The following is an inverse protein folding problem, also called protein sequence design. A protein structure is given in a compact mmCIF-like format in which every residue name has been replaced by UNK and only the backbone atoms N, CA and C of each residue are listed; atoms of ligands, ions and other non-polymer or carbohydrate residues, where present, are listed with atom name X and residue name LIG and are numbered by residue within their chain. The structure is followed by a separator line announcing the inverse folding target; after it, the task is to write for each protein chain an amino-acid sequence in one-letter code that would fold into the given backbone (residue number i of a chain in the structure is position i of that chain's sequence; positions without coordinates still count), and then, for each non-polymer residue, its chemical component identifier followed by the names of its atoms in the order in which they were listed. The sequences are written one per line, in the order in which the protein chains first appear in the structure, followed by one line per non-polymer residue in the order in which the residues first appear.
data_IF_965923753242
#
_entry.id   IF_965923753242
#
_cell.length_a   1.000
_cell.length_b   1.000
_cell.length_c   1.000
_cell.angle_alpha   90.00
_cell.angle_beta   90.00
_cell.angle_gamma   90.00
#
_symmetry.space_group_name_H-M   'P 1'
#
loop_
_entity.id
_entity.type
_entity.pdbx_description
1 polymer ?
#
# COMPACT_ATOMS: atom_id res chain seq x y z
N UNK A 1 3.48 10.49 6.47
CA UNK A 1 3.66 9.69 6.19
C UNK A 1 2.91 8.57 6.42
N UNK A 2 2.29 7.79 5.83
CA UNK A 2 0.99 6.83 6.23
C UNK A 2 1.47 5.64 6.12
N UNK A 3 1.46 4.87 7.49
CA UNK A 3 1.92 3.51 7.57
C UNK A 3 1.06 2.43 7.31
N UNK A 4 -0.23 2.35 7.53
CA UNK A 4 -1.75 1.13 7.48
C UNK A 4 -2.76 2.30 6.95
N UNK A 5 -3.21 1.46 5.99
CA UNK A 5 -4.30 2.17 5.29
C UNK A 5 -5.73 1.17 5.06
N UNK A 6 -6.81 1.27 5.86
CA UNK A 6 -8.17 0.18 5.53
C UNK A 6 -8.21 0.44 4.73
N UNK A 7 -9.04 -0.61 3.66
CA UNK A 7 -10.16 -0.69 2.38
C UNK A 7 -11.22 0.16 2.68
N UNK A 8 -11.71 0.66 4.19
CA UNK A 8 -12.49 1.45 4.15
C UNK A 8 -12.02 2.73 3.59
N UNK A 9 -10.47 3.49 3.73
CA UNK A 9 -10.15 4.58 3.51
C UNK A 9 -9.43 4.57 2.47
N UNK A 10 -9.15 4.16 1.58
CA UNK A 10 -8.69 3.75 -0.02
C UNK A 10 -8.68 4.80 -0.46
N UNK A 11 -10.48 5.33 -0.45
CA UNK A 11 -11.06 6.23 -1.91
C UNK A 11 -10.52 7.70 -1.37
N UNK A 12 -10.25 8.01 0.11
CA UNK A 12 -9.76 9.21 0.46
C UNK A 12 -8.13 9.19 0.06
N UNK A 13 -7.46 7.98 0.83
CA UNK A 13 -6.20 7.65 1.08
C UNK A 13 -6.01 7.89 -1.29
N UNK A 14 -6.57 7.33 -1.82
CA UNK A 14 -6.68 7.82 -3.59
C UNK A 14 -6.81 9.07 -3.62
N UNK A 15 -7.91 9.90 -3.05
CA UNK A 15 -7.49 11.59 -3.04
C UNK A 15 -6.42 12.61 -2.39
N UNK A 16 -6.10 11.56 -1.75
CA UNK A 16 -4.15 12.13 -1.27
C UNK A 16 -3.33 12.04 -1.80
N UNK A 17 -3.55 10.75 -2.77
CA UNK A 17 -2.58 10.28 -3.46
C UNK A 17 -2.14 11.51 -5.24
N UNK A 18 -1.36 12.16 -5.51
CA UNK A 18 -1.04 12.00 -6.49
C UNK A 18 0.02 11.48 -7.45
N UNK A 19 -0.12 11.46 -8.89
CA UNK A 19 0.92 11.17 -10.08
C UNK A 19 0.77 9.50 -9.97
N UNK A 20 2.15 8.69 -9.62
CA UNK A 20 2.69 7.32 -9.62
C UNK A 20 1.73 6.57 -8.39
N UNK A 21 1.71 7.88 -7.30
CA UNK A 21 1.17 7.12 -5.87
C UNK A 21 0.14 6.43 -6.05
N UNK A 22 -0.72 7.32 -6.72
CA UNK A 22 -2.43 7.09 -7.15
C UNK A 22 -2.83 6.10 -7.66
N UNK A 23 -1.54 5.65 -8.91
CA UNK A 23 -1.98 4.76 -9.52
C UNK A 23 -1.20 3.30 -8.47
N UNK A 24 -0.72 3.47 -7.51
CA UNK A 24 -0.03 1.62 -6.39
C UNK A 24 -1.42 2.01 -5.80
N UNK A 25 -1.99 3.10 -5.17
CA UNK A 25 -3.38 3.18 -4.08
C UNK A 25 -4.28 2.27 -4.77
N UNK A 26 -4.63 2.55 -5.67
CA UNK A 26 -5.61 1.81 -7.04
C UNK A 26 -5.37 0.14 -6.82
N UNK A 27 -4.41 0.13 -7.29
CA UNK A 27 -3.79 -1.45 -7.59
C UNK A 27 -3.96 -2.09 -6.32
N UNK A 28 -3.51 -1.35 -5.53
CA UNK A 28 -3.69 -2.16 -3.41
C UNK A 28 -5.32 -2.44 -3.56
N UNK A 29 -5.78 -1.20 -3.95
CA UNK A 29 -7.91 -1.79 -4.04
C UNK A 29 -8.06 -2.67 -4.47
N UNK A 30 -7.72 -2.86 -6.32
CA UNK A 30 -7.79 -3.73 -6.76
C UNK A 30 -7.33 -5.46 -6.29
N UNK A 31 -6.40 -5.49 -6.15
CA UNK A 31 -5.43 -6.29 -5.09
C UNK A 31 -6.58 -6.98 -4.05
N UNK A 32 -6.67 -6.01 -3.20
CA UNK A 32 -7.47 -6.38 -1.93
C UNK A 32 -8.99 -6.87 -2.05
N UNK A 33 -9.82 -6.15 -2.89
CA UNK A 33 -10.78 -6.20 -3.47
C UNK A 33 -10.96 -8.22 -4.49
N UNK A 34 -10.13 -8.21 -5.01
CA UNK A 34 -9.53 -9.59 -5.10
C UNK A 34 -9.80 -10.62 -4.15
N UNK A 35 -9.75 -10.50 -3.41
CA UNK A 35 -9.13 -10.90 -2.13
C UNK A 35 -7.86 -11.74 -1.75
N UNK A 36 -7.29 -10.55 -1.91
CA UNK A 36 -5.58 -10.42 -0.98
C UNK A 36 -6.05 -9.91 0.10
N UNK A 37 -5.29 -10.75 1.24
CA UNK A 37 -5.50 -9.88 2.81
C UNK A 37 -4.40 -9.14 2.97
N UNK A 38 -3.37 -8.83 2.51
CA UNK A 38 -2.16 -7.89 2.76
C UNK A 38 -1.35 -7.48 1.19
N UNK A 39 -1.45 -6.17 1.18
CA UNK A 39 -0.88 -5.60 0.29
C UNK A 39 0.78 -4.63 0.70
N UNK A 40 1.65 -4.52 0.33
CA UNK A 40 2.57 -3.66 1.18
C UNK A 40 3.55 -2.77 0.28
N UNK A 41 3.43 -1.74 0.18
CA UNK A 41 4.00 -0.70 -0.82
C UNK A 41 5.27 -0.24 -0.06
N UNK A 42 6.55 -0.94 -0.17
CA UNK A 42 7.59 -0.56 0.22
C UNK A 42 8.67 -0.07 -0.46
N UNK A 43 10.03 0.52 -0.04
CA UNK A 43 10.77 1.48 -1.11
C UNK A 43 12.14 0.34 -1.63
N UNK A 44 11.65 -0.16 -2.73
CA UNK A 44 12.81 -0.62 -3.52
C UNK A 44 14.17 -0.76 -3.89
N UNK A 45 14.19 0.91 -3.25
CA UNK A 45 16.06 0.95 -3.34
C UNK A 45 17.11 1.16 -1.88
N UNK A 46 15.66 0.52 -0.74
CA UNK A 46 16.35 -0.03 0.38
C UNK A 46 17.26 -0.97 0.26
N UNK A 47 17.79 -1.30 1.27
CA UNK A 47 18.62 -2.55 1.38
C UNK A 47 18.04 -3.90 1.67
N UNK A 48 18.19 -4.73 1.30
CA UNK A 48 16.91 -5.81 1.82
C UNK A 48 15.37 -5.76 1.43
N UNK A 49 14.57 -5.02 0.59
CA UNK A 49 13.57 -4.40 0.23
C UNK A 49 12.58 -5.15 0.73
N UNK A 50 12.78 -6.54 0.83
CA UNK A 50 11.52 -7.16 0.94
C UNK A 50 11.36 -7.48 2.69
N UNK A 51 12.55 -7.77 2.97
CA UNK A 51 12.22 -7.96 4.62
C UNK A 51 11.62 -7.13 5.30
N UNK A 52 12.78 -5.96 4.79
CA UNK A 52 12.28 -4.50 5.64
C UNK A 52 10.48 -4.24 5.20
N UNK A 53 9.88 -4.61 4.11
CA UNK A 53 8.64 -4.74 3.99
C UNK A 53 7.46 -5.39 4.91
N UNK A 54 7.68 -6.59 4.72
CA UNK A 54 7.60 -7.67 5.68
C UNK A 54 7.60 -7.15 7.20
N UNK A 55 8.97 -6.69 7.45
CA UNK A 55 9.14 -5.65 8.81
C UNK A 55 8.35 -4.72 9.21
N UNK A 56 7.34 -3.94 8.33
CA UNK A 56 6.44 -2.80 8.47
C UNK A 56 7.03 -1.58 8.31
N UNK A 57 7.72 -1.94 7.01
CA UNK A 57 8.52 -0.69 6.85
C UNK A 57 7.55 -0.63 5.34
N UNK A 58 6.65 0.73 5.26
CA UNK A 58 6.02 1.04 4.10
C UNK A 58 4.92 1.20 4.70
N UNK A 59 3.65 1.41 3.38
CA UNK A 59 2.41 1.53 3.54
C UNK A 59 1.93 -0.11 3.28
N UNK A 60 1.02 0.10 4.61
CA UNK A 60 -0.04 -1.72 4.28
C UNK A 60 -1.00 -1.18 4.32
N UNK A 61 -1.69 -2.16 2.82
CA UNK A 61 -3.19 -1.85 2.91
C UNK A 61 -3.84 -3.61 3.15
N UNK A 62 -4.97 -3.60 4.21
CA UNK A 62 -5.57 -4.50 4.20
C UNK A 62 -7.08 -4.23 4.35
N UNK A 63 -8.36 -5.41 4.39
CA UNK A 63 -9.68 -5.44 4.21
C UNK A 63 -9.84 -4.67 6.12
#
# INVERSE_FOLDING_TARGET
FVDHVAVTQLDEASNWAQGRMKRKVLAAREALEAGVPLVIIGDGRAAQPITRALAGAGTRFTH
#
